data_IF_628909874735
#
_entry.id   IF_628909874735
#
_cell.length_a   1.000
_cell.length_b   1.000
_cell.length_c   1.000
_cell.angle_alpha   90.00
_cell.angle_beta   90.00
_cell.angle_gamma   90.00
#
_symmetry.space_group_name_H-M   'P 1'
#
loop_
_entity.id
_entity.type
_entity.pdbx_description
1 polymer ?
#
# COMPACT_ATOMS: atom_id res chain seq x y z
N UNK A 1 -0.25 5.96 -22.58
CA UNK A 1 0.94 6.09 -21.35
C UNK A 1 1.57 4.59 -21.24
N UNK A 2 2.90 5.00 -20.57
CA UNK A 2 3.71 3.94 -20.04
C UNK A 2 3.12 3.74 -18.53
N UNK A 3 3.59 2.45 -18.41
CA UNK A 3 2.67 1.76 -16.78
C UNK A 3 4.06 2.61 -15.98
N UNK A 4 3.15 2.83 -14.72
CA UNK A 4 4.42 3.46 -13.23
C UNK A 4 5.56 2.45 -13.34
N UNK A 5 5.36 1.36 -13.70
CA UNK A 5 6.66 0.46 -13.14
C UNK A 5 7.62 0.91 -14.59
N UNK A 6 7.25 1.51 -15.43
CA UNK A 6 8.28 1.35 -16.78
C UNK A 6 8.60 3.36 -16.69
N UNK A 7 7.95 3.72 -16.28
CA UNK A 7 8.56 5.18 -16.27
C UNK A 7 9.75 5.05 -14.49
N UNK A 8 9.25 4.23 -13.56
CA UNK A 8 10.53 3.95 -12.63
C UNK A 8 11.51 3.05 -13.33
N UNK A 9 11.62 2.41 -14.25
CA UNK A 9 12.51 1.84 -14.65
C UNK A 9 13.67 2.75 -15.82
N UNK A 10 12.76 3.60 -16.49
CA UNK A 10 13.04 4.81 -17.17
C UNK A 10 14.27 5.90 -16.90
N UNK A 11 13.77 6.15 -15.28
CA UNK A 11 14.23 7.14 -14.59
C UNK A 11 15.74 6.14 -13.84
N UNK A 12 15.56 5.23 -13.81
CA UNK A 12 16.87 4.54 -12.81
C UNK A 12 17.69 3.97 -13.87
N UNK A 13 17.42 3.45 -15.40
CA UNK A 13 18.13 3.61 -16.23
C UNK A 13 18.89 4.72 -17.01
N UNK A 14 18.66 6.03 -16.78
CA UNK A 14 19.00 7.09 -16.95
C UNK A 14 19.68 7.74 -16.14
N UNK A 15 20.01 6.78 -15.07
CA UNK A 15 20.41 7.53 -13.82
C UNK A 15 21.95 7.73 -14.10
N UNK A 16 22.91 9.00 -13.44
CA UNK A 16 24.23 9.25 -13.96
C UNK A 16 24.84 8.85 -12.68
N UNK A 17 25.61 7.77 -13.03
CA UNK A 17 26.52 7.30 -11.93
C UNK A 17 27.92 7.47 -12.16
N UNK A 18 28.43 8.06 -11.16
CA UNK A 18 29.87 8.85 -11.57
C UNK A 18 30.86 8.13 -11.46
N UNK A 19 31.00 6.98 -9.84
CA UNK A 19 32.12 6.51 -9.28
C UNK A 19 31.98 4.94 -9.98
N UNK A 20 33.52 4.80 -10.52
CA UNK A 20 33.71 3.41 -11.11
C UNK A 20 33.04 2.12 -10.42
N UNK A 21 33.59 2.41 -9.04
CA UNK A 21 33.30 1.07 -7.94
C UNK A 21 31.52 0.96 -8.21
N UNK A 22 30.72 2.37 -8.12
CA UNK A 22 29.76 1.73 -8.60
C UNK A 22 28.74 1.63 -9.67
N UNK A 23 29.67 2.19 -10.64
CA UNK A 23 29.32 1.64 -12.15
C UNK A 23 29.38 -0.10 -12.26
N UNK A 24 30.62 -0.51 -11.61
CA UNK A 24 31.19 -2.21 -11.71
C UNK A 24 29.79 -2.84 -10.98
N UNK A 25 29.63 -2.04 -9.71
CA UNK A 25 28.23 -2.73 -9.05
C UNK A 25 27.24 -3.07 -9.64
N UNK A 26 26.73 -1.43 -10.27
CA UNK A 26 25.40 -1.95 -11.06
C UNK A 26 25.42 -2.76 -12.32
N UNK A 27 26.61 -3.10 -12.89
CA UNK A 27 26.90 -4.02 -14.46
C UNK A 27 26.69 -5.62 -13.24
N UNK A 28 27.16 -5.60 -12.29
CA UNK A 28 27.22 -7.12 -11.60
C UNK A 28 25.61 -7.29 -10.96
N UNK A 29 25.09 -5.78 -10.38
CA UNK A 29 23.41 -6.09 -10.31
C UNK A 29 23.06 -6.79 -11.69
N UNK A 30 23.02 -6.04 -13.09
CA UNK A 30 22.28 -6.87 -14.46
C UNK A 30 22.60 -8.04 -14.71
N UNK A 31 24.42 -8.62 -14.16
CA UNK A 31 24.88 -9.50 -14.58
C UNK A 31 24.56 -10.81 -13.09
N UNK A 32 24.02 -10.55 -11.97
CA UNK A 32 23.10 -11.48 -10.79
C UNK A 32 21.56 -11.84 -11.52
N UNK A 33 21.05 -11.03 -11.67
CA UNK A 33 19.68 -10.84 -12.29
C UNK A 33 19.87 -10.52 -13.50
N UNK A 34 20.73 -11.03 -14.72
CA UNK A 34 20.16 -11.43 -16.37
C UNK A 34 19.69 -12.64 -16.15
N UNK A 35 18.76 -12.72 -17.39
CA UNK A 35 18.37 -13.98 -17.74
C UNK A 35 19.44 -15.43 -18.16
N UNK A 36 20.63 -15.28 -18.29
CA UNK A 36 21.84 -15.98 -18.34
C UNK A 36 23.14 -15.38 -18.02
N UNK A 37 23.86 -15.85 -17.00
CA UNK A 37 25.19 -15.78 -16.48
C UNK A 37 25.77 -16.70 -16.26
N UNK A 38 26.61 -17.26 -17.34
CA UNK A 38 27.42 -18.51 -17.09
C UNK A 38 28.95 -18.60 -17.86
N UNK A 39 29.61 -19.81 -18.09
CA UNK A 39 30.97 -19.81 -18.93
C UNK A 39 30.50 -19.28 -20.38
N UNK A 40 28.97 -19.75 -21.23
CA UNK A 40 28.75 -18.92 -22.28
C UNK A 40 28.52 -17.69 -22.59
N UNK A 41 28.40 -16.76 -21.30
CA UNK A 41 28.02 -15.17 -21.30
C UNK A 41 27.28 -14.65 -20.86
N UNK A 42 26.54 -13.45 -20.97
CA UNK A 42 25.56 -13.05 -20.26
C UNK A 42 24.40 -12.65 -21.25
N UNK A 43 23.15 -12.42 -20.83
CA UNK A 43 22.18 -12.67 -21.80
C UNK A 43 21.26 -11.16 -20.25
N UNK A 44 20.82 -10.56 -21.31
CA UNK A 44 19.80 -10.08 -20.67
C UNK A 44 18.54 -9.76 -21.07
N UNK A 45 17.18 -9.93 -21.07
CA UNK A 45 16.00 -9.90 -22.20
C UNK A 45 15.08 -8.96 -21.48
N UNK A 46 14.76 -8.27 -22.43
CA UNK A 46 13.42 -7.04 -21.82
C UNK A 46 12.93 -6.80 -22.83
N UNK A 47 11.12 -6.16 -22.84
CA UNK A 47 10.64 -5.20 -23.41
C UNK A 47 10.95 -4.06 -23.16
N UNK A 48 11.69 -3.34 -22.56
CA UNK A 48 12.19 -2.31 -22.11
C UNK A 48 13.54 -1.60 -22.53
N UNK A 49 13.38 -0.99 -23.83
CA UNK A 49 14.55 -0.68 -24.61
C UNK A 49 16.01 -0.08 -23.67
N UNK A 50 15.56 0.74 -22.38
CA UNK A 50 16.39 1.78 -22.27
C UNK A 50 16.87 0.77 -21.05
N UNK A 51 16.46 -0.69 -20.44
CA UNK A 51 17.02 -1.56 -20.04
C UNK A 51 18.70 -1.95 -20.84
N UNK A 52 18.60 -2.44 -21.82
CA UNK A 52 19.02 -3.13 -22.84
C UNK A 52 20.00 -1.84 -23.03
N UNK A 53 20.09 -0.58 -23.36
CA UNK A 53 20.74 0.88 -23.31
C UNK A 53 21.68 0.89 -22.30
N UNK A 54 21.11 1.07 -21.14
CA UNK A 54 21.74 0.99 -19.60
C UNK A 54 22.96 -0.04 -19.32
N UNK A 55 22.49 -1.27 -19.72
CA UNK A 55 23.48 -2.50 -19.41
C UNK A 55 23.92 -2.44 -20.53
N UNK A 56 24.36 -1.89 -21.86
CA UNK A 56 25.50 -1.55 -22.38
C UNK A 56 26.31 -0.61 -22.17
N UNK A 57 26.04 0.34 -21.94
CA UNK A 57 26.47 1.67 -21.21
C UNK A 57 27.83 1.26 -20.36
N UNK A 58 26.86 0.47 -19.19
CA UNK A 58 27.48 0.34 -17.51
C UNK A 58 28.84 -1.05 -18.38
N UNK A 59 28.39 -1.82 -18.99
CA UNK A 59 29.74 -2.86 -19.01
C UNK A 59 30.42 -1.94 -20.18
N UNK A 60 30.14 -1.55 -21.19
CA UNK A 60 31.45 -0.48 -21.95
C UNK A 60 32.16 0.47 -21.32
N UNK A 61 31.57 0.93 -19.70
CA UNK A 61 32.72 1.96 -18.99
C UNK A 61 33.32 0.90 -17.88
N UNK A 62 32.70 -0.85 -17.93
CA UNK A 62 33.99 -1.24 -17.12
C UNK A 62 34.68 -2.25 -18.43
N UNK A 63 34.83 -1.59 -19.70
CA UNK A 63 35.88 -2.02 -20.75
C UNK A 63 35.75 -3.08 -21.50
N UNK A 64 33.91 -3.83 -21.48
CA UNK A 64 33.24 -4.68 -21.87
C UNK A 64 32.34 -4.93 -22.86
N UNK A 65 32.37 -5.08 -23.95
CA UNK A 65 31.63 -5.02 -24.98
C UNK A 65 30.71 -5.87 -24.95
N UNK A 66 29.16 -5.59 -25.68
CA UNK A 66 27.78 -6.54 -25.94
C UNK A 66 26.99 -6.12 -26.67
N UNK A 67 26.47 -6.90 -27.26
CA UNK A 67 25.38 -6.16 -28.83
C UNK A 67 23.86 -6.27 -28.03
N UNK A 68 23.24 -5.26 -28.54
CA UNK A 68 21.82 -5.29 -28.54
C UNK A 68 21.37 -5.86 -29.58
N UNK A 69 20.70 -6.49 -29.54
CA UNK A 69 19.47 -7.64 -30.74
C UNK A 69 17.79 -7.04 -30.09
N UNK A 70 17.35 -7.22 -31.15
CA UNK A 70 15.73 -7.24 -30.97
C UNK A 70 14.96 -8.12 -31.87
N UNK A 71 14.04 -8.76 -31.44
CA UNK A 71 12.82 -9.55 -32.02
C UNK A 71 11.73 -8.85 -32.08
N UNK A 72 10.77 -8.86 -33.41
CA UNK A 72 9.59 -8.48 -33.55
C UNK A 72 8.73 -9.76 -32.82
N UNK A 73 7.83 -9.37 -31.48
CA UNK A 73 6.78 -10.89 -31.22
C UNK A 73 5.34 -10.15 -31.26
N UNK A 74 4.18 -10.94 -31.54
CA UNK A 74 2.87 -10.68 -31.34
C UNK A 74 2.72 -9.41 -30.32
N UNK A 75 2.85 -9.81 -29.49
CA UNK A 75 3.18 -8.99 -27.58
C UNK A 75 3.71 -7.85 -27.80
N UNK A 76 4.72 -7.48 -28.90
CA UNK A 76 5.48 -6.35 -29.19
C UNK A 76 7.02 -6.81 -29.11
N UNK A 77 7.90 -5.65 -29.11
CA UNK A 77 9.27 -6.18 -29.37
C UNK A 77 10.09 -6.58 -28.03
N UNK A 78 10.97 -7.87 -28.29
CA UNK A 78 11.62 -8.23 -26.84
C UNK A 78 13.31 -7.58 -27.49
N UNK A 79 13.85 -7.43 -26.67
CA UNK A 79 15.54 -6.55 -26.71
C UNK A 79 15.92 -7.57 -25.90
N UNK A 80 17.26 -7.50 -26.28
CA UNK A 80 18.18 -8.51 -25.87
C UNK A 80 19.79 -7.67 -25.78
N UNK A 81 20.09 -7.61 -24.66
CA UNK A 81 21.59 -7.20 -24.83
C UNK A 81 22.36 -8.77 -24.25
N UNK A 82 23.70 -8.94 -25.21
CA UNK A 82 24.61 -9.82 -24.69
C UNK A 82 25.80 -9.95 -25.12
N UNK A 83 26.72 -10.90 -24.24
CA UNK A 83 27.70 -10.96 -24.30
C UNK A 83 28.34 -12.33 -24.37
N UNK A 84 28.51 -12.68 -25.76
CA UNK A 84 29.06 -14.22 -26.42
C UNK A 84 30.31 -14.31 -26.63
N UNK A 85 31.18 -12.87 -27.10
CA UNK A 85 32.51 -13.34 -26.88
C UNK A 85 33.53 -13.93 -26.58
N UNK A 86 34.43 -14.86 -26.65
CA UNK A 86 34.94 -15.31 -25.82
C UNK A 86 35.95 -14.81 -25.23
N UNK A 87 36.44 -13.28 -25.68
CA UNK A 87 37.09 -12.71 -25.04
C UNK A 87 36.63 -11.33 -23.97
N UNK A 88 35.40 -11.43 -24.38
CA UNK A 88 34.60 -10.29 -23.74
C UNK A 88 33.99 -11.15 -22.63
N UNK A 89 33.05 -12.08 -22.71
CA UNK A 89 32.94 -13.15 -21.96
C UNK A 89 33.99 -13.43 -20.06
N UNK A 90 35.28 -13.50 -20.89
CA UNK A 90 36.47 -13.53 -20.36
C UNK A 90 36.47 -12.52 -19.22
N UNK A 91 36.56 -11.30 -20.21
CA UNK A 91 36.67 -9.96 -19.17
C UNK A 91 35.47 -10.24 -18.12
N UNK A 92 34.26 -10.45 -18.52
CA UNK A 92 33.16 -10.14 -17.24
C UNK A 92 33.35 -11.08 -16.31
N UNK A 93 34.00 -12.27 -16.46
CA UNK A 93 34.37 -13.27 -15.48
C UNK A 93 35.70 -12.67 -14.61
N UNK A 94 36.41 -12.65 -15.21
CA UNK A 94 37.62 -11.38 -14.64
C UNK A 94 37.50 -9.87 -14.03
N UNK A 95 36.20 -9.52 -14.55
CA UNK A 95 35.96 -8.13 -13.75
C UNK A 95 35.14 -8.61 -12.39
N UNK A 96 34.12 -9.69 -12.45
CA UNK A 96 33.81 -9.74 -10.94
C UNK A 96 34.17 -11.11 -10.35
N UNK A 97 34.92 -11.57 -10.47
CA UNK A 97 36.16 -12.75 -10.22
C UNK A 97 35.33 -14.44 -10.14
N UNK A 98 34.41 -14.24 -11.31
CA UNK A 98 33.86 -15.80 -11.59
C UNK A 98 34.50 -16.34 -12.62
N UNK A 99 33.72 -17.62 -12.48
CA UNK A 99 34.56 -18.20 -13.43
C UNK A 99 33.73 -18.87 -14.62
N UNK A 100 32.59 -18.62 -14.51
CA UNK A 100 31.15 -19.13 -14.89
C UNK A 100 30.76 -20.64 -14.70
N UNK A 101 31.60 -21.52 -13.96
CA UNK A 101 31.38 -22.76 -13.42
C UNK A 101 30.64 -22.92 -12.26
N UNK A 102 30.00 -21.71 -11.23
CA UNK A 102 29.71 -21.85 -10.02
C UNK A 102 28.27 -22.26 -10.54
N UNK A 103 27.98 -23.31 -9.13
CA UNK A 103 26.68 -24.02 -9.16
C UNK A 103 25.79 -23.08 -8.94
N UNK A 104 25.79 -22.46 -7.94
CA UNK A 104 25.24 -21.45 -7.34
C UNK A 104 25.75 -19.85 -7.40
N UNK A 105 25.30 -18.35 -7.85
CA UNK A 105 25.39 -17.28 -7.80
C UNK A 105 25.12 -16.87 -6.69
N UNK A 106 25.45 -16.31 -5.76
CA UNK A 106 25.89 -15.51 -4.53
C UNK A 106 26.11 -14.01 -4.63
N UNK A 107 26.07 -13.17 -4.29
CA UNK A 107 26.27 -11.89 -4.04
C UNK A 107 27.70 -12.42 -3.31
N UNK A 108 28.70 -11.16 -4.15
CA UNK A 108 30.05 -10.91 -3.60
C UNK A 108 30.48 -10.03 -3.00
N UNK A 109 30.56 -9.38 -1.79
CA UNK A 109 30.36 -8.09 -0.87
C UNK A 109 31.49 -7.23 -0.91
N UNK A 110 32.71 -7.49 -2.00
CA UNK A 110 33.60 -7.28 -2.33
C UNK A 110 33.63 -6.21 -3.69
N UNK A 111 32.24 -6.77 -4.52
CA UNK A 111 32.03 -5.63 -5.30
C UNK A 111 30.53 -4.78 -5.15
N UNK A 112 30.30 -5.04 -3.95
CA UNK A 112 29.41 -3.76 -3.01
C UNK A 112 29.76 -2.93 -2.11
N UNK A 113 30.74 -2.22 -2.17
CA UNK A 113 31.52 -1.11 -1.27
C UNK A 113 31.03 -0.47 -0.73
N UNK A 114 30.59 0.92 -1.41
CA UNK A 114 29.67 2.22 -0.65
C UNK A 114 28.16 1.99 -0.59
N UNK A 115 27.82 2.83 0.07
CA UNK A 115 26.10 2.68 0.13
C UNK A 115 25.64 3.54 -1.42
N UNK A 116 26.13 3.87 -2.12
CA UNK A 116 25.97 4.24 -3.45
C UNK A 116 26.27 2.61 -4.80
N UNK A 117 26.95 2.20 -4.06
CA UNK A 117 27.47 0.72 -4.82
C UNK A 117 26.16 -0.33 -4.67
N UNK A 118 25.71 -0.07 -3.31
CA UNK A 118 24.13 -1.16 -3.20
C UNK A 118 23.07 -0.18 -3.71
N UNK A 119 23.45 0.85 -3.84
CA UNK A 119 21.85 1.88 -4.67
C UNK A 119 22.56 1.14 -5.89
N UNK A 120 23.00 1.60 -6.75
CA UNK A 120 23.22 1.13 -7.85
C UNK A 120 23.32 -0.41 -8.24
N UNK A 121 23.72 -1.22 -7.12
CA UNK A 121 23.40 -2.61 -7.58
C UNK A 121 21.32 -3.12 -7.58
N UNK A 122 21.28 -2.31 -6.76
CA UNK A 122 19.37 -2.60 -6.34
C UNK A 122 18.58 -2.21 -7.85
N UNK A 123 19.30 -0.72 -7.99
CA UNK A 123 18.75 -0.04 -9.24
C UNK A 123 19.04 -1.04 -10.48
N UNK A 124 19.88 -1.55 -10.56
CA UNK A 124 20.40 -2.48 -12.09
C UNK A 124 19.70 -3.92 -11.70
N UNK A 125 19.58 -4.53 -10.55
CA UNK A 125 18.28 -5.67 -10.18
C UNK A 125 17.13 -5.12 -10.39
N UNK A 126 16.99 -3.97 -10.55
CA UNK A 126 15.35 -3.70 -10.68
C UNK A 126 15.11 -3.38 -12.32
N UNK A 127 16.43 -2.61 -12.76
CA UNK A 127 16.06 -2.89 -14.14
C UNK A 127 15.25 -4.27 -14.96
N UNK A 128 16.72 -5.45 -14.51
CA UNK A 128 16.22 -6.82 -14.86
C UNK A 128 15.01 -7.71 -14.37
N UNK A 129 15.01 -7.53 -13.20
CA UNK A 129 13.78 -8.11 -12.65
C UNK A 129 12.75 -7.53 -11.89
N UNK A 130 13.02 -6.63 -11.47
CA UNK A 130 11.63 -5.53 -10.52
C UNK A 130 10.83 -5.66 -11.22
N UNK A 131 9.72 -5.31 -10.30
CA UNK A 131 8.13 -4.25 -10.69
C UNK A 131 7.69 -3.88 -9.86
N UNK A 132 7.18 -2.59 -9.76
CA UNK A 132 6.00 -1.85 -8.83
C UNK A 132 4.78 -1.66 -9.73
N UNK A 133 3.92 -1.71 -8.60
CA UNK A 133 2.68 -1.78 -8.88
C UNK A 133 2.26 0.09 -8.75
N UNK A 134 1.61 0.08 -9.69
CA UNK A 134 0.57 1.56 -9.30
C UNK A 134 0.32 2.41 -7.81
N UNK A 135 0.56 3.43 -7.65
CA UNK A 135 0.42 3.64 -5.92
C UNK A 135 -1.37 3.93 -5.87
N UNK A 136 -1.85 4.03 -7.18
CA UNK A 136 -3.00 3.89 -6.91
C UNK A 136 -4.20 3.05 -6.51
N UNK A 137 -3.36 1.72 -6.69
CA UNK A 137 -3.88 0.24 -6.90
C UNK A 137 -3.09 -0.46 -5.18
N UNK A 138 -2.26 -0.68 -5.08
CA UNK A 138 -1.70 -1.29 -4.50
C UNK A 138 0.07 -0.85 -3.76
N UNK A 139 0.52 -0.69 -2.91
CA UNK A 139 2.03 -0.23 -2.55
C UNK A 139 2.90 -1.99 -2.58
N UNK A 140 3.22 -2.30 -3.80
CA UNK A 140 3.68 -3.57 -4.27
C UNK A 140 4.97 -3.19 -4.79
N UNK A 141 6.72 -3.36 -4.41
CA UNK A 141 7.48 -3.71 -5.25
C UNK A 141 8.51 -5.26 -4.90
N UNK A 142 8.72 -5.84 -6.15
CA UNK A 142 9.13 -7.05 -6.35
C UNK A 142 10.23 -7.37 -6.99
N UNK A 143 11.08 -7.97 -7.18
CA UNK A 143 12.32 -8.89 -8.14
C UNK A 143 12.11 -10.38 -7.83
N UNK A 144 12.12 -10.80 -9.24
CA UNK A 144 12.23 -11.99 -9.08
C UNK A 144 13.26 -12.59 -9.74
N UNK A 145 13.68 -13.53 -9.35
CA UNK A 145 14.78 -14.78 -9.80
C UNK A 145 14.87 -16.27 -9.55
N UNK A 146 15.27 -17.04 -10.07
CA UNK A 146 15.34 -18.46 -10.13
C UNK A 146 16.56 -18.73 -9.14
N UNK A 147 17.58 -17.99 -9.17
CA UNK A 147 18.18 -18.34 -8.21
C UNK A 147 18.20 -18.28 -6.33
N UNK A 148 18.41 -19.43 -5.80
CA UNK A 148 18.20 -19.23 -4.67
C UNK A 148 18.82 -18.71 -3.72
N UNK A 149 20.07 -19.15 -3.77
CA UNK A 149 20.90 -18.07 -3.12
C UNK A 149 21.44 -16.94 -2.71
N UNK A 150 20.90 -16.36 -4.66
CA UNK A 150 20.87 -14.46 -4.54
C UNK A 150 19.75 -14.51 -3.94
N UNK A 151 18.40 -15.03 -3.79
CA UNK A 151 17.39 -14.14 -3.86
C UNK A 151 17.69 -14.34 -1.91
N UNK A 152 18.08 -15.18 -1.21
CA UNK A 152 18.60 -15.43 0.00
C UNK A 152 19.35 -13.93 0.64
N UNK A 153 20.56 -13.97 -0.44
CA UNK A 153 21.45 -12.74 -0.18
C UNK A 153 20.97 -11.69 -0.49
N UNK A 154 20.16 -10.99 -1.47
CA UNK A 154 19.66 -9.84 -1.73
C UNK A 154 18.88 -9.47 -0.76
N UNK A 155 17.58 -10.22 -0.05
CA UNK A 155 17.00 -10.35 1.38
C UNK A 155 17.78 -9.54 2.14
N UNK A 156 18.89 -10.32 2.42
CA UNK A 156 19.81 -10.32 3.54
C UNK A 156 20.46 -8.28 3.09
N UNK A 157 20.67 -8.41 1.88
CA UNK A 157 21.41 -6.86 1.53
C UNK A 157 20.18 -5.62 1.89
N UNK A 158 18.97 -5.89 1.29
CA UNK A 158 18.32 -5.20 1.91
C UNK A 158 17.76 -4.92 3.40
N UNK A 159 17.50 -5.79 3.93
CA UNK A 159 17.43 -5.79 5.66
C UNK A 159 18.80 -4.79 6.04
N UNK A 160 19.86 -5.46 5.28
CA UNK A 160 20.87 -4.56 6.18
C UNK A 160 20.53 -2.89 5.78
N UNK A 161 19.99 -2.62 4.67
CA UNK A 161 19.84 -1.09 4.51
C UNK A 161 18.21 -0.67 5.01
N UNK A 162 18.11 -1.42 5.94
CA UNK A 162 16.58 -1.07 6.66
C UNK A 162 15.34 -1.24 5.13
N UNK A 163 15.43 -1.79 4.42
CA UNK A 163 14.30 -1.82 3.77
C UNK A 163 13.77 -3.22 4.52
N UNK A 164 12.76 -3.61 4.82
CA UNK A 164 11.54 -4.43 5.18
C UNK A 164 11.18 -5.13 3.98
N UNK A 165 11.71 -6.29 3.49
CA UNK A 165 11.30 -7.33 2.53
C UNK A 165 10.75 -8.84 2.91
N UNK A 166 10.29 -9.11 2.12
CA UNK A 166 9.85 -10.68 2.33
C UNK A 166 10.15 -11.43 1.20
N UNK A 167 10.56 -12.86 1.53
CA UNK A 167 10.80 -13.55 0.44
C UNK A 167 9.77 -15.00 0.31
N UNK A 168 9.18 -15.26 -0.85
CA UNK A 168 8.34 -16.34 -1.32
C UNK A 168 8.93 -16.92 -2.47
N UNK A 169 8.60 -18.57 -2.60
CA UNK A 169 8.68 -19.02 -4.00
C UNK A 169 6.93 -19.39 -4.84
N UNK A 170 7.20 -18.92 -5.75
CA UNK A 170 5.90 -18.88 -6.69
C UNK A 170 6.21 -19.54 -7.93
N UNK A 171 5.67 -20.82 -8.48
CA UNK A 171 6.13 -21.70 -9.72
C UNK A 171 7.60 -21.72 -9.93
N UNK A 172 8.55 -22.38 -9.33
CA UNK A 172 9.51 -22.21 -9.08
C UNK A 172 10.79 -21.12 -8.80
N UNK A 173 10.18 -19.80 -8.97
CA UNK A 173 10.53 -18.49 -9.04
C UNK A 173 10.77 -17.94 -7.64
N UNK A 174 12.10 -17.56 -7.01
CA UNK A 174 11.95 -16.89 -5.78
C UNK A 174 10.91 -15.55 -6.20
N UNK A 175 10.52 -14.78 -4.99
CA UNK A 175 10.14 -13.79 -5.47
C UNK A 175 10.11 -12.42 -3.91
N UNK A 176 10.97 -11.46 -3.85
CA UNK A 176 11.55 -10.57 -2.59
C UNK A 176 10.83 -9.73 -2.92
N UNK A 177 9.67 -9.59 -2.13
CA UNK A 177 8.94 -7.84 -2.27
C UNK A 177 8.49 -7.52 -1.36
N UNK A 178 8.51 -5.85 -0.85
CA UNK A 178 8.15 -4.82 -0.53
C UNK A 178 7.47 -4.32 -0.63
N UNK A 179 6.39 -4.64 0.63
CA UNK A 179 4.83 -3.84 0.61
C UNK A 179 4.03 -2.43 1.21
N UNK A 180 4.75 -2.00 2.17
CA UNK A 180 4.51 -0.55 2.63
C UNK A 180 4.79 0.32 1.60
N UNK A 181 4.13 1.11 1.68
CA UNK A 181 4.10 2.55 1.08
C UNK A 181 5.10 3.49 1.41
N UNK A 182 5.83 3.11 2.69
CA UNK A 182 7.12 3.96 3.13
C UNK A 182 8.41 3.27 2.62
N UNK A 183 8.27 2.48 2.28
CA UNK A 183 9.16 1.15 2.17
C UNK A 183 9.49 1.32 1.23
N UNK A 184 8.54 1.25 -0.09
CA UNK A 184 8.54 1.15 -1.47
C UNK A 184 8.79 2.63 -2.35
N UNK A 185 8.32 3.67 -1.26
CA UNK A 185 8.95 5.22 -2.04
C UNK A 185 10.16 5.00 -1.85
N UNK A 186 10.84 4.66 -0.54
CA UNK A 186 12.03 4.76 0.33
C UNK A 186 13.16 3.87 -0.93
N UNK A 187 12.34 2.75 -1.04
CA UNK A 187 13.33 2.04 -2.05
C UNK A 187 13.19 2.84 -3.22
N UNK A 188 12.55 3.13 -4.18
CA UNK A 188 12.39 3.42 -5.56
C UNK A 188 13.81 5.08 -5.33
N UNK A 189 12.93 5.76 -4.22
CA UNK A 189 14.52 6.87 -4.15
C UNK A 189 15.89 6.74 -4.06
N UNK A 190 15.69 5.60 -3.16
CA UNK A 190 17.42 4.56 -2.74
C UNK A 190 17.61 4.27 -4.79
N UNK A 191 17.18 3.90 -5.38
CA UNK A 191 17.42 2.96 -6.56
C UNK A 191 17.89 4.20 -7.73
N UNK A 192 17.32 5.56 -7.33
CA UNK A 192 17.37 6.61 -8.48
C UNK A 192 16.02 6.94 -8.80
N UNK A 193 14.61 6.36 -8.83
CA UNK A 193 13.40 6.87 -9.08
C UNK A 193 12.47 7.81 -8.29
N UNK A 194 13.58 9.23 -8.04
CA UNK A 194 12.89 10.18 -7.47
C UNK A 194 11.15 10.80 -8.14
N UNK A 195 11.07 10.63 -9.51
CA UNK A 195 9.74 11.24 -9.52
C UNK A 195 8.70 9.85 -9.28
N UNK A 196 8.79 8.58 -9.33
CA UNK A 196 8.45 7.85 -8.94
C UNK A 196 8.00 8.19 -7.34
N UNK A 197 9.13 8.17 -6.83
CA UNK A 197 9.07 7.75 -5.03
C UNK A 197 8.25 8.88 -4.75
N UNK A 198 8.19 10.13 -5.69
CA UNK A 198 7.22 11.47 -5.20
C UNK A 198 5.94 11.26 -5.71
N UNK A 199 5.56 10.80 -7.00
CA UNK A 199 3.90 10.20 -7.23
C UNK A 199 3.65 9.11 -5.94
N UNK A 200 4.70 8.42 -5.66
CA UNK A 200 3.91 7.70 -4.76
C UNK A 200 4.12 8.49 -3.44
N UNK A 201 4.70 9.08 -2.93
CA UNK A 201 4.61 9.94 -2.25
C UNK A 201 2.96 10.85 -1.70
N UNK A 202 2.71 11.55 -2.84
CA UNK A 202 1.58 12.22 -3.54
C UNK A 202 0.08 11.11 -3.11
N UNK A 203 0.15 10.33 -3.97
CA UNK A 203 -0.92 9.16 -3.46
C UNK A 203 -0.54 8.61 -2.06
N UNK A 204 0.16 8.54 -1.74
CA UNK A 204 -0.06 7.95 -0.05
C UNK A 204 -1.02 9.07 0.69
N UNK A 205 -0.62 10.60 0.68
CA UNK A 205 -1.05 11.54 1.38
C UNK A 205 -2.94 11.71 0.85
N UNK A 206 -2.56 11.67 -0.59
CA UNK A 206 -4.60 11.46 -0.88
C UNK A 206 -5.04 10.44 -0.28
N UNK A 207 -4.52 8.88 -0.47
CA UNK A 207 -5.78 8.05 0.30
C UNK A 207 -5.86 8.25 2.03
N UNK A 208 -4.68 8.34 2.47
CA UNK A 208 -4.84 9.31 4.08
C UNK A 208 -5.72 9.85 3.76
N UNK A 209 -6.18 11.19 3.05
CA UNK A 209 -7.03 12.23 3.72
C UNK A 209 -8.57 11.24 2.81
N UNK A 210 -8.55 10.69 2.08
CA UNK A 210 -9.47 10.72 1.85
C UNK A 210 -10.48 9.32 2.98
N UNK A 211 -9.72 8.21 3.53
CA UNK A 211 -9.40 7.13 4.13
C UNK A 211 -9.93 8.42 5.56
N UNK A 212 -9.46 8.94 6.09
CA UNK A 212 -9.68 9.87 7.28
C UNK A 212 -11.39 10.58 7.16
N UNK A 213 -11.37 11.22 5.98
CA UNK A 213 -12.93 11.57 5.24
C UNK A 213 -13.93 10.42 5.55
N UNK A 214 -13.44 9.45 4.96
CA UNK A 214 -14.46 8.30 4.84
C UNK A 214 -15.03 7.66 6.14
N UNK A 215 -14.06 7.63 7.01
CA UNK A 215 -14.08 7.66 8.43
C UNK A 215 -15.10 8.40 8.98
N UNK A 216 -14.60 9.52 8.88
CA UNK A 216 -15.60 10.61 9.95
C UNK A 216 -16.82 10.20 9.21
N UNK A 217 -17.06 10.40 7.64
CA UNK A 217 -18.60 10.43 7.26
C UNK A 217 -19.42 9.25 8.07
N UNK A 218 -18.40 7.75 7.71
CA UNK A 218 -19.08 6.45 8.51
C UNK A 218 -19.51 6.83 9.90
N UNK A 219 -18.62 7.55 10.63
CA UNK A 219 -19.01 7.86 12.27
C UNK A 219 -19.93 8.68 11.92
N UNK A 220 -20.12 9.88 12.04
CA UNK A 220 -21.32 11.00 11.36
C UNK A 220 -22.47 9.77 11.01
N UNK A 221 -23.11 9.42 9.85
CA UNK A 221 -23.71 8.61 9.77
C UNK A 221 -24.68 7.82 10.36
N UNK A 222 -23.85 7.19 10.95
CA UNK A 222 -24.09 5.62 12.46
C UNK A 222 -24.13 6.72 13.37
N UNK A 223 -24.35 7.99 14.09
CA UNK A 223 -24.18 8.83 14.81
C UNK A 223 -25.80 9.81 14.60
N UNK A 224 -26.27 9.81 13.93
CA UNK A 224 -27.17 10.17 13.34
C UNK A 224 -28.05 8.99 13.43
N UNK A 225 -27.85 7.66 12.76
CA UNK A 225 -28.77 6.69 12.56
C UNK A 225 -29.10 6.44 13.82
N UNK A 226 -28.15 6.21 14.90
CA UNK A 226 -28.67 5.90 16.38
C UNK A 226 -29.53 6.82 16.95
N UNK A 227 -29.40 8.27 16.56
CA UNK A 227 -29.92 9.27 17.11
C UNK A 227 -31.67 9.42 17.09
N UNK A 228 -31.75 8.98 15.29
CA UNK A 228 -32.93 9.10 14.88
C UNK A 228 -33.87 7.26 15.54
N UNK A 229 -32.93 6.83 15.44
CA UNK A 229 -33.75 5.41 15.83
C UNK A 229 -33.99 5.54 17.47
N UNK A 230 -33.33 6.01 18.37
CA UNK A 230 -33.54 6.61 19.81
C UNK A 230 -34.79 7.88 19.94
N UNK A 231 -34.60 8.78 19.00
CA UNK A 231 -35.90 9.59 18.91
C UNK A 231 -37.25 8.69 18.37
N UNK A 232 -37.07 7.82 17.37
CA UNK A 232 -38.35 8.14 16.99
C UNK A 232 -38.91 6.51 17.96
N UNK A 233 -38.02 5.91 18.75
CA UNK A 233 -38.66 4.62 19.93
C UNK A 233 -39.22 5.69 20.64
N UNK A 234 -38.62 6.48 21.58
CA UNK A 234 -39.29 7.85 22.41
C UNK A 234 -40.23 8.20 22.09
N UNK A 235 -40.54 8.72 20.85
CA UNK A 235 -41.47 9.65 20.08
C UNK A 235 -42.88 8.25 20.00
N UNK A 236 -42.71 6.99 19.70
CA UNK A 236 -43.42 5.86 20.00
C UNK A 236 -43.76 5.70 20.85
N UNK A 237 -43.37 5.81 22.41
CA UNK A 237 -43.54 5.70 23.33
C UNK A 237 -44.19 6.18 24.06
N UNK A 238 -44.15 7.79 23.62
CA UNK A 238 -44.73 9.33 24.01
C UNK A 238 -46.61 9.05 23.57
N UNK A 239 -46.63 8.94 22.07
CA UNK A 239 -47.64 9.07 21.31
C UNK A 239 -48.90 7.90 22.03
N UNK A 240 -47.80 6.95 22.29
CA UNK A 240 -48.66 5.28 23.26
C UNK A 240 -49.16 6.04 24.14
N UNK A 241 -48.60 6.62 25.45
CA UNK A 241 -49.13 7.35 26.23
C UNK A 241 -50.13 7.84 26.34
N UNK A 242 -50.08 8.94 25.54
CA UNK A 242 -51.33 9.98 24.78
C UNK A 242 -52.62 9.29 24.60
N UNK A 243 -52.54 8.15 23.84
CA UNK A 243 -53.62 7.39 22.99
C UNK A 243 -54.17 7.06 24.19
N UNK A 244 -53.32 6.53 25.32
CA UNK A 244 -54.06 6.00 26.42
C UNK A 244 -54.24 6.68 27.63
N UNK A 245 -54.54 8.15 27.36
CA UNK A 245 -55.02 9.35 28.12
C UNK A 245 -54.05 8.90 29.36
N UNK A 246 -52.67 7.90 29.57
CA UNK A 246 -51.48 7.97 30.61
C UNK A 246 -51.15 8.91 30.93
N UNK A 247 -50.51 10.10 29.54
CA UNK A 247 -49.77 11.14 29.92
C UNK A 247 -49.80 12.42 30.53
N UNK A 248 -51.54 12.44 30.98
CA UNK A 248 -51.87 13.62 32.00
C UNK A 248 -51.86 12.82 33.76
N UNK A 249 -51.57 11.53 33.73
CA UNK A 249 -51.27 11.49 34.86
C UNK A 249 -49.89 11.16 35.56
N UNK A 250 -48.81 11.68 34.81
CA UNK A 250 -47.50 11.87 34.96
C UNK A 250 -46.87 12.72 35.62
N UNK A 251 -46.05 12.83 36.23
CA UNK A 251 -45.22 13.90 37.36
C UNK A 251 -45.50 15.06 35.82
N UNK A 252 -45.59 16.50 36.35
CA UNK A 252 -44.99 17.39 34.94
C UNK A 252 -43.95 17.39 34.47
N UNK A 253 -42.56 16.73 34.99
CA UNK A 253 -41.55 17.08 34.90
C UNK A 253 -41.34 16.07 33.62
N UNK A 254 -42.47 14.70 33.90
CA UNK A 254 -42.24 14.03 32.32
C UNK A 254 -43.40 14.47 31.38
N UNK A 255 -44.10 15.50 31.91
CA UNK A 255 -45.30 15.75 30.24
C UNK A 255 -44.37 16.53 29.76
N UNK A 256 -43.34 17.44 30.45
CA UNK A 256 -42.91 18.80 29.73
C UNK A 256 -41.94 18.20 28.79
N UNK A 257 -41.05 17.17 29.57
CA UNK A 257 -40.36 16.60 28.69
C UNK A 257 -40.89 15.49 27.16
N UNK A 258 -42.20 15.02 27.67
CA UNK A 258 -42.72 14.49 26.35
C UNK A 258 -43.12 15.73 25.28
N UNK A 259 -43.46 16.80 25.88
CA UNK A 259 -44.04 18.07 24.99
C UNK A 259 -42.96 18.65 24.27
N UNK A 260 -41.95 18.49 24.92
CA UNK A 260 -40.64 18.80 23.85
C UNK A 260 -40.00 17.99 23.38
N UNK A 261 -39.92 17.02 23.65
CA UNK A 261 -39.76 15.65 22.04
C UNK A 261 -40.95 15.33 21.01
N UNK A 262 -42.13 16.20 21.43
CA UNK A 262 -43.32 15.61 19.74
C UNK A 262 -42.51 17.15 19.57
N UNK A 263 -42.79 18.22 20.52
CA UNK A 263 -42.77 19.60 19.48
C UNK A 263 -40.88 19.53 18.76
N UNK A 264 -40.29 18.89 18.72
CA UNK A 264 -39.15 18.74 18.26
C UNK A 264 -38.64 17.42 18.15
N UNK A 265 -39.13 16.67 17.17
CA UNK A 265 -38.81 15.48 17.19
C UNK A 265 -37.44 15.00 16.54
N UNK A 266 -36.29 15.83 15.91
CA UNK A 266 -35.91 15.31 14.97
C UNK A 266 -34.17 16.42 16.16
N UNK A 267 -34.35 16.88 16.62
CA UNK A 267 -33.49 16.94 17.53
C UNK A 267 -32.61 16.23 18.83
N UNK A 268 -31.38 16.18 18.23
CA UNK A 268 -30.41 15.19 19.16
C UNK A 268 -30.97 15.49 20.94
N UNK A 269 -30.60 14.50 21.85
CA UNK A 269 -31.13 15.15 23.38
C UNK A 269 -30.20 16.08 23.51
N UNK A 270 -28.93 16.37 23.36
CA UNK A 270 -27.84 17.18 23.69
C UNK A 270 -28.79 18.29 23.39
N UNK A 271 -29.16 18.35 21.86
CA UNK A 271 -29.64 20.11 21.21
C UNK A 271 -31.22 20.37 22.38
N UNK A 272 -31.88 19.28 22.38
CA UNK A 272 -33.04 19.45 23.40
C UNK A 272 -33.18 19.67 24.56
N UNK A 273 -32.25 19.65 25.64
CA UNK A 273 -31.59 20.19 26.65
C UNK A 273 -31.72 21.83 26.74
N UNK A 274 -30.97 22.39 25.57
CA UNK A 274 -31.14 24.20 25.57
C UNK A 274 -33.18 23.98 24.99
N UNK A 275 -33.84 23.88 25.26
CA UNK A 275 -35.26 23.92 25.12
C UNK A 275 -36.23 23.69 26.29
N UNK A 276 -35.44 23.61 26.77
CA UNK A 276 -35.96 23.31 28.46
C UNK A 276 -35.61 24.94 29.08
N UNK A 277 -36.31 25.64 30.01
CA UNK A 277 -36.45 27.19 30.84
C UNK A 277 -36.36 26.27 32.67
N UNK A 278 -35.54 26.00 32.95
CA UNK A 278 -34.14 26.43 32.97
C UNK A 278 -33.34 25.28 32.18
N UNK A 279 -32.90 25.28 31.70
CA UNK A 279 -31.83 24.03 30.66
C UNK A 279 -31.75 22.89 31.29
N UNK A 280 -31.91 21.75 30.95
CA UNK A 280 -31.29 20.65 31.41
C UNK A 280 -30.47 20.13 31.25
N UNK A 281 -30.14 18.85 32.15
CA UNK A 281 -28.91 18.15 32.17
C UNK A 281 -29.43 17.14 30.72
N UNK A 282 -27.93 16.68 29.76
CA UNK A 282 -28.23 15.22 29.00
C UNK A 282 -28.71 14.14 29.89
N UNK A 283 -28.15 13.91 31.09
CA UNK A 283 -28.49 12.84 32.05
C UNK A 283 -29.21 12.88 32.17
N UNK A 284 -30.13 13.94 32.81
CA UNK A 284 -31.38 14.55 33.13
C UNK A 284 -32.30 13.95 32.26
N UNK A 285 -32.20 14.24 30.93
CA UNK A 285 -33.42 14.48 30.13
C UNK A 285 -33.64 12.86 29.55
N UNK A 286 -32.18 12.55 29.43
CA UNK A 286 -31.70 10.62 29.09
C UNK A 286 -32.56 9.92 30.46
N UNK A 287 -32.99 10.36 31.21
CA UNK A 287 -33.47 9.16 32.69
C UNK A 287 -34.63 9.93 32.02
N UNK A 288 -35.60 10.56 31.96
CA UNK A 288 -36.65 11.45 31.61
C UNK A 288 -37.23 10.33 30.48
N UNK A 289 -36.41 10.73 29.37
CA UNK A 289 -36.97 10.01 28.23
C UNK A 289 -36.87 8.23 28.02
N UNK A 290 -36.06 7.38 28.57
CA UNK A 290 -36.15 6.41 29.21
C UNK A 290 -37.09 5.95 30.36
N UNK A 291 -38.13 6.31 31.45
CA UNK A 291 -39.13 6.54 32.24
C UNK A 291 -40.14 6.13 30.95
N UNK A 292 -40.42 7.58 30.07
CA UNK A 292 -41.33 7.30 29.22
C UNK A 292 -41.46 6.05 28.52
N UNK A 293 -40.03 6.07 27.78
CA UNK A 293 -40.16 4.51 27.30
C UNK A 293 -40.43 3.05 28.28
N UNK A 294 -40.24 3.33 29.46
CA UNK A 294 -40.28 1.82 30.25
C UNK A 294 -42.08 2.34 31.14
N UNK A 295 -42.39 3.63 31.08
CA UNK A 295 -44.10 3.26 31.39
C UNK A 295 -44.63 3.23 29.72
N UNK A 296 -44.61 3.20 29.38
CA UNK A 296 -45.47 2.91 28.17
C UNK A 296 -45.39 1.46 27.83
N UNK A 297 -44.06 0.87 27.94
CA UNK A 297 -43.78 -0.61 28.11
C UNK A 297 -44.47 -1.23 29.02
N UNK A 298 -44.44 -0.78 30.11
CA UNK A 298 -45.53 -1.69 31.21
C UNK A 298 -46.97 -1.43 31.28
N UNK A 299 -47.41 -0.33 30.48
CA UNK A 299 -49.08 -0.09 30.07
C UNK A 299 -49.58 -1.28 29.09
N UNK A 300 -48.49 -0.84 28.31
CA UNK A 300 -48.69 -1.91 27.00
C UNK A 300 -49.18 -3.49 27.48
N UNK A 301 -47.56 -3.99 28.53
CA UNK A 301 -48.38 -5.36 28.37
C UNK A 301 -49.30 -5.53 29.85
N UNK A 302 -49.60 -4.60 30.20
CA UNK A 302 -50.87 -4.75 31.48
C UNK A 302 -52.09 -5.04 30.47
N UNK A 303 -52.43 -4.04 29.33
CA UNK A 303 -53.47 -3.84 28.36
C UNK A 303 -53.59 -5.70 27.89
N UNK A 304 -52.09 -5.95 27.03
CA UNK A 304 -52.28 -7.50 26.86
C UNK A 304 -52.40 -8.47 27.77
N UNK A 305 -52.20 -8.40 29.31
CA UNK A 305 -52.82 -9.53 30.24
C UNK A 305 -54.22 -9.44 30.36
N UNK A 306 -54.60 -8.30 30.26
CA UNK A 306 -56.09 -7.78 30.29
C UNK A 306 -56.82 -8.39 29.41
N UNK A 307 -56.78 -7.97 27.97
CA UNK A 307 -56.98 -8.56 26.57
C UNK A 307 -57.23 -10.27 26.34
N UNK A 308 -56.12 -10.96 27.71
CA UNK A 308 -56.27 -12.42 27.48
C UNK A 308 -56.65 -13.08 28.55
N UNK A 309 -57.40 -12.23 29.62
CA UNK A 309 -58.06 -12.88 30.50
C UNK A 309 -59.46 -12.71 30.34
#
# INVERSE_FOLDING_TARGET
MSSFASRAREEIAQRSIQKDCCVRAAAYGIACFAKYFDAKGLVVQTEQQETVQAAQQLFARCGVQGEILHKQRPSGVLYEFNIRAPEQVARVHELFGTTGSETSLQIDPRLIRCQTCVSAYIGAAFLCSGTVIDPQKEYNLEFLTSRTNLARDFEALLAEHEFASHRTRRNGVNLIYVKTGANVERLLSFMGAGNAAEEMHAQKAFKQVRNQTNRQTNCDTANLGKTARANAQTLKAIRFLEEQDALSTLPEVLQEAAAKRMQYPDLSLTALCGCFEPPVSKSGLSHRMKKLEALAENLRQNLEQEAKA
#
